data_IF_414622272422
#
_entry.id   IF_414622272422
#
_cell.length_a   1.000
_cell.length_b   1.000
_cell.length_c   1.000
_cell.angle_alpha   90.00
_cell.angle_beta   90.00
_cell.angle_gamma   90.00
#
_symmetry.space_group_name_H-M   'P 1'
#
loop_
_entity.id
_entity.type
_entity.pdbx_description
1 polymer ?
#
# COMPACT_ATOMS: atom_id res chain seq x y z
N UNK A 1 -23.29 -37.42 -28.10
CA UNK A 1 -22.85 -35.03 -28.53
C UNK A 1 -22.36 -35.00 -27.91
N UNK A 2 -21.04 -34.46 -28.43
CA UNK A 2 -19.71 -33.99 -27.57
C UNK A 2 -20.11 -32.01 -27.42
N UNK A 3 -19.38 -31.59 -26.69
CA UNK A 3 -18.71 -30.38 -26.07
C UNK A 3 -19.87 -29.74 -25.14
N UNK A 4 -19.27 -28.83 -24.32
CA UNK A 4 -18.21 -28.42 -23.70
C UNK A 4 -18.17 -27.38 -22.77
N UNK A 5 -17.55 -27.21 -21.83
CA UNK A 5 -17.99 -25.73 -21.08
C UNK A 5 -17.07 -25.76 -19.67
N UNK A 6 -15.42 -25.79 -19.93
CA UNK A 6 -14.53 -25.84 -18.84
C UNK A 6 -15.02 -24.38 -18.15
N UNK A 7 -14.98 -23.95 -17.33
CA UNK A 7 -14.83 -22.87 -16.23
C UNK A 7 -13.63 -22.23 -16.13
N UNK A 8 -13.22 -21.15 -16.66
CA UNK A 8 -11.44 -21.23 -16.49
C UNK A 8 -11.83 -20.51 -15.27
N UNK A 9 -11.77 -20.90 -13.87
CA UNK A 9 -11.15 -20.54 -12.86
C UNK A 9 -9.71 -19.84 -13.33
N UNK A 10 -10.33 -18.12 -13.50
CA UNK A 10 -9.16 -17.38 -13.64
C UNK A 10 -8.70 -16.88 -11.95
N UNK A 11 -8.24 -17.12 -11.73
CA UNK A 11 -7.81 -17.12 -10.41
C UNK A 11 -6.89 -15.98 -10.54
N UNK A 12 -7.29 -14.59 -10.23
CA UNK A 12 -6.66 -13.21 -10.10
C UNK A 12 -5.48 -13.19 -9.07
N UNK A 13 -3.89 -13.81 -10.23
CA UNK A 13 -2.88 -14.04 -9.70
C UNK A 13 -2.73 -12.01 -9.79
N UNK A 14 -2.42 -11.99 -8.25
CA UNK A 14 -1.83 -10.47 -7.68
C UNK A 14 -0.61 -10.39 -8.10
N UNK A 15 -0.36 -9.42 -8.49
CA UNK A 15 1.47 -8.90 -9.23
C UNK A 15 1.81 -8.07 -8.12
N UNK A 16 2.80 -9.33 -7.36
CA UNK A 16 3.54 -8.25 -6.18
C UNK A 16 4.58 -8.69 -6.28
N UNK A 17 5.87 -7.19 -6.38
CA UNK A 17 7.30 -6.87 -6.43
C UNK A 17 7.47 -7.11 -5.24
N UNK A 18 8.01 -8.59 -5.45
CA UNK A 18 8.70 -8.71 -3.90
C UNK A 18 10.51 -8.44 -3.66
N UNK A 19 10.94 -8.02 -2.89
CA UNK A 19 12.28 -7.86 -2.89
C UNK A 19 12.95 -8.52 -1.20
N UNK A 20 13.65 -9.77 -1.34
CA UNK A 20 14.02 -10.01 -0.02
C UNK A 20 15.41 -9.68 -0.20
N UNK A 21 15.69 -9.17 1.13
CA UNK A 21 17.30 -8.55 1.18
C UNK A 21 18.48 -9.15 0.75
N UNK A 22 18.21 -10.48 1.13
CA UNK A 22 19.27 -11.65 0.82
C UNK A 22 19.55 -12.26 -0.61
N UNK A 23 18.71 -12.14 -1.53
CA UNK A 23 18.45 -12.37 -3.24
C UNK A 23 17.37 -11.62 -4.11
N UNK A 24 18.03 -11.00 -4.79
CA UNK A 24 17.08 -10.54 -6.03
C UNK A 24 16.20 -11.51 -6.96
N UNK A 25 15.26 -12.49 -6.09
CA UNK A 25 14.40 -13.14 -6.84
C UNK A 25 13.27 -12.29 -7.36
N UNK A 26 12.82 -12.10 -8.60
CA UNK A 26 11.13 -11.68 -8.84
C UNK A 26 10.84 -12.81 -8.25
N UNK A 27 9.88 -12.84 -7.12
CA UNK A 27 9.09 -13.80 -6.17
C UNK A 27 7.99 -13.03 -6.48
N UNK A 28 6.88 -14.36 -7.29
CA UNK A 28 5.63 -14.22 -7.79
C UNK A 28 4.96 -15.13 -6.37
N UNK A 29 4.67 -13.66 -5.01
CA UNK A 29 4.08 -14.47 -4.09
C UNK A 29 2.42 -14.55 -4.48
N UNK A 30 2.11 -15.52 -4.19
CA UNK A 30 0.67 -16.03 -3.56
C UNK A 30 0.31 -15.13 -2.69
N UNK A 31 -0.30 -14.37 -2.21
CA UNK A 31 -0.50 -13.45 -1.07
C UNK A 31 -0.39 -14.71 -0.30
N UNK A 32 -0.04 -14.40 1.04
CA UNK A 32 0.31 -15.37 2.18
C UNK A 32 -1.52 -16.53 2.30
N UNK A 33 -1.55 -17.41 2.87
CA UNK A 33 -3.03 -17.32 2.88
C UNK A 33 -3.64 -17.30 4.03
N UNK A 34 -3.22 -16.38 5.10
CA UNK A 34 -3.12 -15.81 6.41
C UNK A 34 -3.80 -14.24 5.74
N UNK A 35 -3.62 -13.73 5.22
CA UNK A 35 -3.83 -12.13 4.36
C UNK A 35 -2.67 -10.89 4.84
N UNK A 36 -3.23 -9.67 4.69
CA UNK A 36 -2.57 -8.61 5.55
C UNK A 36 -3.17 -8.06 6.68
N UNK A 37 -2.59 -7.05 7.83
CA UNK A 37 -2.13 -6.57 8.62
C UNK A 37 -2.80 -5.40 8.42
N UNK A 38 -3.56 -4.81 8.09
CA UNK A 38 -3.37 -2.99 7.40
C UNK A 38 -3.66 -1.74 8.31
N UNK A 39 -2.52 -1.10 8.17
CA UNK A 39 -2.44 0.09 9.03
C UNK A 39 -3.31 1.09 8.31
N UNK A 40 -4.28 1.69 8.53
CA UNK A 40 -4.62 2.89 8.07
C UNK A 40 -4.48 4.39 8.53
N UNK A 41 -3.23 4.42 9.38
CA UNK A 41 -2.63 5.43 9.73
C UNK A 41 -1.58 5.43 9.21
N UNK A 42 -0.83 6.36 8.10
CA UNK A 42 0.34 6.06 7.67
C UNK A 42 1.40 6.08 8.80
N UNK A 43 2.59 5.76 9.06
CA UNK A 43 3.76 5.98 9.81
C UNK A 43 4.65 6.01 9.15
N UNK A 44 5.46 7.63 8.47
CA UNK A 44 6.00 7.84 7.94
C UNK A 44 7.56 7.55 8.52
N UNK A 45 7.70 7.56 9.67
CA UNK A 45 9.07 7.25 10.51
C UNK A 45 9.59 5.52 9.68
N UNK A 46 8.11 5.05 9.40
CA UNK A 46 7.74 3.67 8.98
C UNK A 46 8.31 3.48 7.58
N UNK A 47 8.65 4.27 6.86
CA UNK A 47 8.71 4.56 5.24
C UNK A 47 10.52 4.20 5.52
N UNK A 48 10.71 3.65 4.09
CA UNK A 48 12.06 3.27 4.08
C UNK A 48 13.05 3.85 3.94
N UNK A 49 13.85 4.16 5.15
CA UNK A 49 15.01 4.85 4.90
C UNK A 49 16.10 4.27 5.14
N UNK A 50 16.40 2.99 4.85
CA UNK A 50 17.80 2.13 4.54
C UNK A 50 18.09 2.22 3.79
N UNK A 51 19.69 2.28 3.11
CA UNK A 51 20.44 2.16 2.24
C UNK A 51 20.23 0.50 1.39
N UNK A 52 18.67 0.97 0.64
CA UNK A 52 18.39 -0.60 -0.24
C UNK A 52 18.57 0.49 -1.25
N UNK A 53 19.88 -0.62 -2.00
CA UNK A 53 20.28 0.08 -3.48
C UNK A 53 19.20 -1.01 -4.34
N UNK A 54 17.87 -0.55 -4.34
CA UNK A 54 17.01 -1.37 -5.20
C UNK A 54 16.76 -0.36 -6.50
N UNK A 55 17.02 -0.42 -7.96
CA UNK A 55 16.53 0.60 -8.45
C UNK A 55 14.90 -0.01 -9.22
N UNK A 56 14.87 1.09 -9.48
CA UNK A 56 13.24 1.32 -10.13
C UNK A 56 12.82 2.02 -11.03
N UNK A 57 12.07 2.52 -11.47
CA UNK A 57 11.91 3.24 -13.22
C UNK A 57 10.68 4.45 -12.44
N UNK A 58 11.11 5.46 -12.16
CA UNK A 58 10.26 6.58 -11.67
C UNK A 58 9.92 7.71 -12.86
N UNK A 59 8.18 8.36 -12.64
CA UNK A 59 7.91 9.23 -13.88
C UNK A 59 7.85 10.75 -13.69
N UNK A 60 8.55 11.23 -14.34
CA UNK A 60 8.46 12.55 -13.70
C UNK A 60 7.88 13.68 -14.71
N UNK A 61 6.75 14.15 -14.57
CA UNK A 61 6.49 15.74 -15.01
C UNK A 61 7.31 16.71 -15.11
N UNK A 62 7.47 16.96 -16.65
CA UNK A 62 8.29 17.90 -17.10
C UNK A 62 7.93 19.56 -16.84
N UNK A 63 8.35 20.49 -17.09
CA UNK A 63 7.63 21.98 -16.95
C UNK A 63 6.51 21.81 -17.91
N UNK A 64 6.65 21.23 -18.89
CA UNK A 64 5.36 21.04 -20.13
C UNK A 64 4.41 19.71 -19.30
N UNK A 65 2.92 19.93 -19.09
CA UNK A 65 2.37 19.31 -18.98
C UNK A 65 1.48 18.28 -20.01
N UNK A 66 1.62 18.81 -20.83
CA UNK A 66 1.40 18.25 -21.93
C UNK A 66 1.90 17.39 -22.75
N UNK A 67 3.52 17.05 -22.25
CA UNK A 67 4.08 16.59 -22.40
C UNK A 67 4.07 15.16 -21.83
N UNK A 68 4.41 14.02 -22.14
CA UNK A 68 4.31 12.54 -20.96
C UNK A 68 5.17 12.57 -19.84
N UNK A 69 4.99 11.95 -19.26
CA UNK A 69 5.77 12.02 -17.78
C UNK A 69 7.24 11.06 -18.57
N UNK A 70 8.04 11.73 -17.76
CA UNK A 70 10.00 10.75 -18.43
C UNK A 70 10.03 9.91 -17.73
N UNK A 71 10.77 8.84 -18.34
CA UNK A 71 11.19 7.78 -16.86
C UNK A 71 12.43 8.46 -16.68
N UNK A 72 12.73 7.95 -14.95
CA UNK A 72 14.26 8.18 -14.56
C UNK A 72 14.66 7.26 -13.59
N UNK A 73 15.81 7.11 -13.70
CA UNK A 73 15.82 5.72 -12.94
C UNK A 73 16.31 6.29 -11.35
N UNK A 74 15.39 5.66 -10.77
CA UNK A 74 15.38 6.12 -9.09
C UNK A 74 15.84 4.67 -8.22
N UNK A 75 16.15 5.14 -6.84
CA UNK A 75 16.51 4.20 -5.77
C UNK A 75 14.80 4.15 -5.01
N UNK A 76 14.48 2.73 -4.91
CA UNK A 76 13.40 2.35 -4.32
C UNK A 76 12.89 3.29 -3.08
N UNK A 77 14.30 3.91 -2.61
CA UNK A 77 13.96 4.64 -0.83
C UNK A 77 13.39 6.10 -1.70
N UNK A 78 13.88 6.11 -2.55
CA UNK A 78 13.34 8.03 -2.76
C UNK A 78 11.92 8.08 -4.03
N UNK A 79 11.63 6.99 -4.49
CA UNK A 79 10.42 6.71 -4.61
C UNK A 79 8.73 7.31 -3.12
N UNK A 80 7.87 8.28 -3.63
CA UNK A 80 7.02 8.37 -2.82
C UNK A 80 6.23 6.96 -2.15
N UNK A 81 6.57 6.65 -1.02
CA UNK A 81 5.82 5.96 -0.29
C UNK A 81 5.22 5.74 0.78
N UNK A 82 4.36 4.99 0.86
CA UNK A 82 4.35 4.39 2.52
C UNK A 82 4.13 2.99 2.66
N UNK A 83 4.08 2.79 4.06
CA UNK A 83 3.24 1.38 4.75
C UNK A 83 2.01 1.03 5.07
N UNK A 84 1.99 0.03 4.09
CA UNK A 84 0.58 -0.21 3.96
C UNK A 84 0.06 -1.46 5.29
N UNK A 85 0.76 -2.05 5.59
CA UNK A 85 0.84 -2.99 6.56
C UNK A 85 1.60 -3.84 6.50
N UNK A 86 1.41 -5.50 7.38
CA UNK A 86 2.22 -6.44 7.26
C UNK A 86 1.33 -7.79 6.94
N UNK A 87 2.35 -8.63 6.53
CA UNK A 87 1.93 -10.28 6.72
C UNK A 87 1.38 -10.57 7.82
N UNK A 88 0.16 -11.39 7.45
CA UNK A 88 -0.48 -12.12 8.83
C UNK A 88 0.18 -12.79 9.25
N UNK A 89 0.60 -13.03 10.76
CA UNK A 89 1.78 -14.40 11.40
C UNK A 89 3.18 -13.91 11.18
N UNK A 90 3.15 -12.92 10.12
CA UNK A 90 5.09 -12.48 9.83
C UNK A 90 4.75 -11.31 10.12
N UNK A 91 5.49 -11.03 11.28
CA UNK A 91 5.45 -8.98 11.71
C UNK A 91 6.46 -8.92 10.95
N UNK A 92 7.48 -9.46 10.84
CA UNK A 92 9.10 -9.12 10.08
C UNK A 92 8.81 -8.73 8.76
N UNK A 93 7.32 -8.98 8.14
CA UNK A 93 7.29 -8.83 6.81
C UNK A 93 6.68 -7.75 6.71
N UNK A 94 6.89 -6.62 6.14
CA UNK A 94 6.00 -5.22 6.08
C UNK A 94 5.59 -5.36 4.39
N UNK A 95 4.47 -4.86 4.15
CA UNK A 95 4.09 -4.12 3.04
C UNK A 95 4.14 -2.74 2.50
N UNK A 96 4.58 -2.66 1.25
CA UNK A 96 4.83 -0.65 1.05
C UNK A 96 3.80 -0.47 -0.14
N UNK A 97 3.20 0.60 -0.35
CA UNK A 97 2.56 1.13 -1.16
C UNK A 97 4.06 2.10 -2.35
N UNK A 98 4.07 2.09 -3.34
CA UNK A 98 4.97 2.77 -4.27
C UNK A 98 4.38 3.38 -5.31
N UNK A 99 4.72 4.94 -5.41
CA UNK A 99 3.72 5.52 -6.12
C UNK A 99 4.85 6.16 -7.69
N UNK A 100 5.17 5.80 -8.68
CA UNK A 100 6.10 5.88 -9.89
C UNK A 100 5.70 6.96 -10.27
N UNK A 101 4.61 7.90 -10.49
CA UNK A 101 3.82 8.74 -10.89
C UNK A 101 3.50 10.00 -9.81
N UNK A 102 3.98 9.81 -8.92
CA UNK A 102 3.50 11.03 -7.98
C UNK A 102 4.94 11.76 -7.92
N UNK A 103 4.94 12.68 -8.10
CA UNK A 103 6.02 14.16 -7.77
C UNK A 103 6.13 13.44 -6.69
N UNK A 104 7.09 13.42 -5.99
CA UNK A 104 7.88 13.96 -4.85
C UNK A 104 8.47 15.36 -4.33
N UNK A 105 7.81 16.14 -3.61
CA UNK A 105 7.35 17.69 -3.40
C UNK A 105 8.87 18.53 -3.87
N UNK A 106 8.87 20.11 -3.78
CA UNK A 106 10.04 20.21 -4.29
C UNK A 106 11.63 20.40 -2.75
N UNK A 107 10.96 20.10 -2.18
CA UNK A 107 11.68 19.85 -0.75
C UNK A 107 12.48 18.19 -0.61
N UNK A 108 12.47 17.17 -1.48
CA UNK A 108 12.84 16.37 -1.44
C UNK A 108 11.84 15.20 -0.11
N UNK A 109 11.49 15.57 -0.22
CA UNK A 109 9.98 14.97 0.63
C UNK A 109 9.60 13.58 -0.17
N UNK A 110 10.21 12.31 0.17
CA UNK A 110 9.95 11.69 0.07
C UNK A 110 8.18 10.72 0.31
N UNK A 111 7.70 11.19 1.22
CA UNK A 111 6.71 10.52 2.06
C UNK A 111 5.55 11.65 1.19
N UNK A 112 4.29 10.80 1.77
CA UNK A 112 2.94 11.32 0.99
C UNK A 112 2.27 12.28 2.05
N UNK A 113 1.35 13.60 1.17
CA UNK A 113 1.49 14.18 1.92
C UNK A 113 -0.07 13.91 2.56
N UNK A 114 -0.65 15.04 3.89
CA UNK A 114 -1.88 14.68 3.94
C UNK A 114 -2.94 14.67 2.83
N UNK A 115 -3.31 15.63 2.18
CA UNK A 115 -3.43 15.65 0.72
C UNK A 115 -3.14 13.88 -0.09
N UNK A 116 -2.11 13.85 -0.20
CA UNK A 116 -2.32 12.79 -0.74
C UNK A 116 -2.74 11.44 -0.33
N UNK A 117 -2.39 11.10 1.33
CA UNK A 117 -2.77 10.32 1.84
C UNK A 117 -4.68 10.67 1.93
N UNK A 118 -5.11 11.73 1.95
CA UNK A 118 -6.46 12.02 1.92
C UNK A 118 -6.91 11.38 -0.14
N UNK A 119 -6.10 11.56 -0.51
CA UNK A 119 -6.89 10.99 -2.07
C UNK A 119 -6.59 9.90 -2.31
N UNK A 120 -5.92 9.40 -1.88
CA UNK A 120 -5.48 7.94 -1.92
C UNK A 120 -6.41 6.84 -1.05
N UNK A 121 -6.57 7.24 0.61
CA UNK A 121 -7.52 6.87 1.24
C UNK A 121 -9.07 6.89 1.16
N UNK A 122 -9.41 7.96 0.75
CA UNK A 122 -10.41 8.23 0.69
C UNK A 122 -11.10 8.25 -1.24
N UNK A 123 -10.53 8.29 -1.80
CA UNK A 123 -11.07 7.96 -3.08
C UNK A 123 -10.59 6.23 -3.98
N UNK A 124 -9.93 5.77 -3.42
CA UNK A 124 -9.28 4.57 -3.96
C UNK A 124 -9.66 3.64 -3.19
N UNK A 125 -8.60 3.61 -1.73
CA UNK A 125 -8.07 2.55 -1.05
C UNK A 125 -9.36 1.72 -0.40
N UNK A 126 -10.19 2.87 0.49
CA UNK A 126 -11.15 2.20 1.53
C UNK A 126 -12.44 2.23 0.52
N UNK A 127 -13.28 3.19 -0.43
CA UNK A 127 -14.04 2.27 -1.40
C UNK A 127 -14.42 1.24 -1.81
N UNK A 128 -13.29 0.90 -2.40
CA UNK A 128 -12.80 -0.74 -2.86
C UNK A 128 -12.85 -1.36 -1.84
N UNK A 129 -11.81 -1.16 -0.74
CA UNK A 129 -12.69 -2.00 0.57
C UNK A 129 -13.92 -2.01 1.06
N UNK A 130 -14.45 -1.25 1.11
CA UNK A 130 -16.03 -1.51 1.49
C UNK A 130 -16.39 -1.94 0.36
N UNK A 131 -16.57 -2.18 -0.76
CA UNK A 131 -16.91 -2.65 -1.84
C UNK A 131 -17.01 -3.87 -1.88
N UNK A 132 -15.71 -4.88 -0.95
CA UNK A 132 -15.56 -6.10 -1.24
C UNK A 132 -15.41 -6.88 0.18
N UNK A 133 -15.37 -6.23 1.28
CA UNK A 133 -15.52 -6.40 2.29
C UNK A 133 -17.02 -6.90 2.88
N UNK A 134 -17.68 -7.20 3.72
CA UNK A 134 -19.12 -7.41 3.88
C UNK A 134 -19.40 -6.49 5.41
N UNK A 135 -20.02 -5.91 5.77
CA UNK A 135 -20.33 -4.65 6.72
C UNK A 135 -19.80 -4.63 7.96
N UNK A 136 -19.90 -6.33 8.51
CA UNK A 136 -19.32 -6.86 9.74
C UNK A 136 -17.73 -6.65 9.84
N UNK A 137 -17.03 -6.84 8.91
CA UNK A 137 -15.42 -6.41 8.68
C UNK A 137 -15.40 -4.99 8.59
N UNK A 138 -15.84 -3.83 7.90
CA UNK A 138 -15.83 -2.38 7.78
C UNK A 138 -16.47 -2.12 8.07
N UNK A 139 -17.56 -2.36 9.27
CA UNK A 139 -17.60 -1.42 10.16
C UNK A 139 -16.62 -1.05 11.37
N UNK A 140 -15.49 -2.01 11.31
CA UNK A 140 -14.21 -1.13 12.25
C UNK A 140 -13.60 -0.42 11.51
N UNK A 141 -13.08 -0.66 10.39
CA UNK A 141 -12.49 -0.15 9.66
C UNK A 141 -12.88 1.74 9.26
N UNK A 142 -11.40 2.32 9.26
CA UNK A 142 -11.75 3.84 9.16
C UNK A 142 -12.82 3.91 8.14
N UNK A 143 -13.77 5.21 8.12
CA UNK A 143 -14.08 5.70 6.85
C UNK A 143 -13.22 6.65 6.43
N UNK A 144 -12.00 7.30 6.40
CA UNK A 144 -11.14 8.18 6.13
C UNK A 144 -9.75 8.42 6.38
N UNK A 145 -9.07 8.86 5.98
CA UNK A 145 -7.64 9.07 6.54
C UNK A 145 -7.75 9.52 7.52
N UNK A 146 -8.42 11.03 7.71
CA UNK A 146 -8.30 11.50 8.69
C UNK A 146 -9.25 11.06 10.23
N UNK A 147 -10.06 10.11 9.60
CA UNK A 147 -10.81 8.96 11.32
C UNK A 147 -9.04 8.29 11.67
N UNK A 148 -8.70 7.77 10.68
CA UNK A 148 -7.35 6.87 11.08
C UNK A 148 -6.38 7.39 11.51
N UNK A 149 -6.25 8.67 11.09
CA UNK A 149 -5.44 9.48 11.71
C UNK A 149 -5.71 9.97 13.27
N UNK A 150 -6.83 10.56 13.53
CA UNK A 150 -7.19 10.83 15.14
C UNK A 150 -7.03 9.56 15.81
N UNK A 151 -7.53 8.65 15.14
CA UNK A 151 -7.99 7.11 16.19
C UNK A 151 -6.54 6.84 16.96
N UNK A 152 -5.82 6.75 15.87
CA UNK A 152 -4.12 5.97 16.23
C UNK A 152 -3.45 7.52 16.87
N UNK A 153 -3.64 8.84 16.93
CA UNK A 153 -3.27 9.96 17.94
C UNK A 153 -3.83 9.68 19.23
N UNK A 154 -5.19 9.64 19.23
CA UNK A 154 -5.68 9.03 20.61
C UNK A 154 -5.39 7.83 21.12
N UNK A 155 -4.95 6.99 19.93
CA UNK A 155 -4.92 5.24 20.73
C UNK A 155 -3.25 5.49 21.13
N UNK A 156 -2.41 6.40 20.63
CA UNK A 156 -0.69 6.54 21.36
C UNK A 156 -1.07 7.51 22.39
N UNK A 157 -1.92 8.56 22.46
CA UNK A 157 -2.26 9.28 23.97
C UNK A 157 -2.97 8.12 24.86
N UNK A 158 -3.41 7.31 24.92
CA UNK A 158 -3.69 6.42 25.60
C UNK A 158 -2.67 5.33 25.93
N UNK A 159 -1.78 4.76 25.09
CA UNK A 159 -0.72 3.74 25.13
C UNK A 159 0.27 4.32 25.72
N UNK A 160 0.48 5.78 25.99
CA UNK A 160 1.45 6.78 26.99
C UNK A 160 1.22 6.92 28.28
N UNK A 161 0.03 6.59 28.93
CA UNK A 161 -0.61 6.36 29.93
C UNK A 161 -0.32 5.06 30.65
N UNK A 162 0.08 4.06 29.57
CA UNK A 162 0.33 2.43 30.12
C UNK A 162 1.85 2.30 29.91
N UNK A 163 2.55 2.28 30.80
CA UNK A 163 4.08 2.43 30.67
C UNK A 163 5.18 1.14 30.85
N UNK A 164 4.57 0.49 29.30
CA UNK A 164 6.31 -0.55 29.09
C UNK A 164 6.17 -0.30 27.35
N UNK A 165 7.36 -0.11 27.85
CA UNK A 165 7.99 0.13 25.99
C UNK A 165 7.95 -0.86 25.05
N UNK A 166 8.35 -2.54 25.73
CA UNK A 166 7.82 -3.34 24.51
C UNK A 166 5.99 -3.51 24.06
N UNK A 167 4.95 -2.66 24.53
CA UNK A 167 4.15 -2.29 24.08
C UNK A 167 3.82 -1.68 23.17
N UNK A 168 4.49 -0.47 23.62
CA UNK A 168 4.63 0.97 22.73
C UNK A 168 4.61 0.91 21.21
N UNK A 169 5.48 -0.32 20.65
CA UNK A 169 5.58 -0.76 19.36
C UNK A 169 4.79 -1.21 18.65
N UNK A 170 4.10 -1.88 19.29
CA UNK A 170 2.91 -2.72 18.85
C UNK A 170 1.47 -2.02 18.51
N UNK A 171 1.52 -0.77 18.51
CA UNK A 171 -0.08 -0.30 18.80
C UNK A 171 -0.55 0.97 17.67
N UNK A 172 0.00 0.35 16.44
CA UNK A 172 -0.38 1.01 15.34
C UNK A 172 -1.52 0.33 15.07
N UNK A 173 -3.06 1.07 15.05
CA UNK A 173 -4.19 0.31 14.77
C UNK A 173 -4.22 0.12 13.17
N UNK A 174 -4.17 -1.58 13.89
CA UNK A 174 -4.18 -2.04 12.25
C UNK A 174 -5.51 -3.16 12.67
N UNK A 175 -5.78 -3.91 10.98
CA UNK A 175 -7.19 -4.76 10.96
C UNK A 175 -6.87 -5.75 9.99
N UNK A 176 -7.29 -6.26 10.34
CA UNK A 176 -7.13 -8.15 9.42
C UNK A 176 -7.92 -7.60 8.03
N UNK A 177 -7.41 -7.80 7.02
CA UNK A 177 -7.77 -8.22 5.49
C UNK A 177 -7.51 -9.42 5.08
N UNK A 178 -8.69 -9.91 4.98
CA UNK A 178 -8.85 -11.68 4.76
C UNK A 178 -8.55 -11.92 2.63
N UNK A 179 -7.69 -12.70 2.87
CA UNK A 179 -6.90 -12.98 1.72
C UNK A 179 -7.47 -13.06 0.41
N UNK A 180 -8.91 -13.64 0.77
CA UNK A 180 -9.74 -14.05 -1.02
C UNK A 180 -10.19 -12.43 -1.47
N UNK A 181 -10.07 -11.48 -0.76
CA UNK A 181 -10.78 -10.33 -1.86
C UNK A 181 -9.34 -9.22 -2.17
N UNK A 182 -8.19 -9.74 -1.92
CA UNK A 182 -7.25 -8.99 -1.79
C UNK A 182 -6.71 -8.71 -3.06
N UNK A 183 -6.93 -9.57 -4.34
CA UNK A 183 -6.78 -9.91 -5.62
C UNK A 183 -7.33 -8.98 -6.44
N UNK A 184 -9.14 -8.84 -5.91
CA UNK A 184 -10.12 -8.40 -6.46
C UNK A 184 -10.11 -6.27 -6.33
N UNK A 185 -9.22 -6.44 -4.50
CA UNK A 185 -9.46 -5.31 -4.01
C UNK A 185 -8.03 -4.49 -4.67
N UNK A 186 -7.15 -5.12 -5.07
CA UNK A 186 -6.16 -4.26 -6.41
C UNK A 186 -6.20 -4.23 -7.18
N UNK A 187 -6.43 -5.29 -8.27
CA UNK A 187 -6.95 -5.00 -9.56
C UNK A 187 -8.01 -3.92 -9.69
N UNK A 188 -8.84 -3.62 -8.70
CA UNK A 188 -9.68 -2.42 -8.76
C UNK A 188 -8.81 -1.15 -8.15
N UNK A 189 -8.06 -1.49 -7.38
CA UNK A 189 -6.75 -0.34 -7.13
C UNK A 189 -6.20 0.54 -8.44
N UNK A 190 -5.43 -0.83 -9.07
CA UNK A 190 -5.07 -0.36 -10.43
C UNK A 190 -5.96 0.14 -11.74
N UNK A 191 -7.19 -0.57 -11.47
CA UNK A 191 -8.04 -0.09 -12.33
C UNK A 191 -8.82 1.45 -12.13
N UNK A 192 -8.99 1.55 -10.93
CA UNK A 192 -9.52 3.18 -10.42
C UNK A 192 -8.12 4.04 -10.58
N UNK A 193 -7.19 3.71 -10.05
CA UNK A 193 -6.01 4.98 -10.39
C UNK A 193 -5.63 5.41 -12.33
N UNK A 194 -6.09 4.09 -12.81
CA UNK A 194 -5.82 4.37 -14.46
C UNK A 194 -6.84 4.89 -15.06
N UNK A 195 -8.28 4.95 -14.73
CA UNK A 195 -9.23 5.39 -15.42
C UNK A 195 -9.67 6.83 -15.18
N UNK A 196 -9.42 6.98 -13.25
CA UNK A 196 -9.73 8.50 -13.11
C UNK A 196 -8.63 9.72 -13.52
N UNK A 197 -8.83 10.50 -14.38
CA UNK A 197 -8.27 11.74 -14.44
C UNK A 197 -7.89 12.45 -13.28
N UNK A 198 -8.91 12.68 -12.30
CA UNK A 198 -8.17 13.19 -10.91
C UNK A 198 -6.99 12.57 -9.85
N UNK A 199 -7.40 11.18 -10.53
CA UNK A 199 -6.01 10.53 -9.45
C UNK A 199 -4.63 10.05 -10.84
N UNK A 200 -4.54 10.67 -11.80
CA UNK A 200 -4.07 10.00 -12.44
C UNK A 200 -2.22 10.10 -12.45
N UNK A 201 -1.88 10.71 -11.54
CA UNK A 201 -0.80 10.56 -10.34
C UNK A 201 -0.40 9.55 -9.12
N UNK A 202 -1.50 8.92 -9.32
CA UNK A 202 -1.76 7.52 -8.50
C UNK A 202 -1.42 6.42 -9.40
N UNK A 203 -1.64 6.72 -10.44
CA UNK A 203 -1.63 5.22 -11.36
C UNK A 203 -0.77 4.17 -11.55
N UNK A 204 -0.68 3.01 -11.71
CA UNK A 204 0.17 1.94 -11.71
C UNK A 204 0.83 1.56 -10.26
N UNK A 205 0.05 2.14 -9.35
CA UNK A 205 1.19 2.08 -7.75
C UNK A 205 1.14 0.71 -7.66
N UNK A 206 2.30 0.13 -7.19
CA UNK A 206 3.23 -1.15 -6.84
C UNK A 206 3.39 -1.54 -5.53
N UNK A 207 2.93 -2.59 -5.09
CA UNK A 207 3.40 -3.30 -3.74
C UNK A 207 4.63 -3.86 -3.61
N UNK A 208 5.47 -2.98 -2.70
CA UNK A 208 6.37 -3.50 -2.49
C UNK A 208 6.62 -4.62 -1.16
N UNK A 209 7.02 -5.53 -0.83
CA UNK A 209 6.91 -6.64 0.50
C UNK A 209 8.55 -6.63 0.74
N UNK A 210 9.28 -6.19 1.72
CA UNK A 210 10.05 -5.78 2.53
C UNK A 210 10.32 -6.76 3.36
N UNK A 211 11.38 -7.97 3.85
CA UNK A 211 10.98 -8.24 5.10
C UNK A 211 12.62 -7.89 5.88
N UNK A 212 12.64 -7.42 7.16
CA UNK A 212 13.63 -7.14 8.09
C UNK A 212 13.90 -8.42 8.64
N UNK A 213 15.35 -8.90 9.08
CA UNK A 213 16.28 -10.07 9.40
C UNK A 213 16.51 -9.19 10.97
#
# INVERSE_FOLDING_TARGET
>A
MPNSGSGSDSGSILYLFVYIKKKPKLLFLKLPVQGFWYQPAPQIRRNMTNDIHIETTMFQQGDDPAQPPRPVRAIIRDVSHFLLGRVEGSHDITIHVLFLHLDADQDGFISLTDHDYTRWFDKIFHPIIYCHYTAHYTQHLPASFRQAFFDSKAHQVKGRQIDTASYQSQLALGYHLQPQHLGQVWNNVIETSRTRADLADFREPQLFVSAKD
#
